data_IF_946519700750
#
_entry.id   IF_946519700750
#
_cell.length_a   1.000
_cell.length_b   1.000
_cell.length_c   1.000
_cell.angle_alpha   90.00
_cell.angle_beta   90.00
_cell.angle_gamma   90.00
#
_symmetry.space_group_name_H-M   'P 1'
#
loop_
_entity.id
_entity.type
_entity.pdbx_description
1 polymer ?
#
# COMPACT_ATOMS: atom_id res chain seq x y z
N UNK A 1 -12.48 -17.51 1.30
CA UNK A 1 -12.08 -17.43 0.12
C UNK A 1 -11.23 -16.07 -0.14
N UNK A 2 -12.11 -15.26 -0.64
CA UNK A 2 -11.69 -13.39 -0.54
C UNK A 2 -10.63 -13.01 0.34
N UNK A 3 -11.02 -13.35 1.87
CA UNK A 3 -10.55 -12.73 2.76
C UNK A 3 -8.82 -12.88 3.13
N UNK A 4 -8.78 -13.68 2.26
CA UNK A 4 -7.42 -14.51 2.21
C UNK A 4 -6.36 -13.53 1.20
N UNK A 5 -7.01 -13.04 0.27
CA UNK A 5 -6.54 -12.91 -0.97
C UNK A 5 -6.35 -11.67 -0.93
N UNK A 6 -6.40 -10.23 0.41
CA UNK A 6 -6.45 -9.41 0.85
C UNK A 6 -6.02 -8.82 2.26
N UNK A 7 -4.75 -8.39 2.79
CA UNK A 7 -4.37 -7.93 4.25
C UNK A 7 -4.34 -6.99 4.27
N UNK A 8 -5.04 -6.38 5.24
CA UNK A 8 -5.15 -5.29 6.44
C UNK A 8 -4.21 -5.65 7.61
N UNK A 9 -3.45 -4.62 7.72
CA UNK A 9 -2.00 -4.36 8.55
C UNK A 9 -2.69 -3.27 9.87
N UNK A 10 -3.01 -3.73 10.77
CA UNK A 10 -3.90 -3.24 11.99
C UNK A 10 -2.79 -3.00 13.24
N UNK A 11 -2.71 -1.64 13.72
CA UNK A 11 -1.86 -1.66 15.01
C UNK A 11 -2.77 -0.37 15.49
N UNK A 12 -2.96 -1.03 16.99
CA UNK A 12 -3.95 -0.19 18.02
C UNK A 12 -5.18 0.96 17.30
N UNK A 13 -6.09 -0.29 16.16
CA UNK A 13 -6.98 0.01 15.87
C UNK A 13 -7.01 1.07 14.18
N UNK A 14 -5.80 1.14 14.45
CA UNK A 14 -5.54 1.86 13.00
C UNK A 14 -4.42 1.49 11.70
N UNK A 15 -5.20 1.74 10.44
CA UNK A 15 -4.40 1.15 9.29
C UNK A 15 -3.40 1.40 9.18
N UNK A 16 -2.46 0.47 8.82
CA UNK A 16 -1.26 0.75 8.53
C UNK A 16 -0.76 0.79 7.04
N UNK A 17 -1.78 -0.76 6.71
CA UNK A 17 -0.93 -0.87 5.11
C UNK A 17 -2.29 -1.75 5.14
N UNK A 18 -2.62 -1.90 3.59
CA UNK A 18 -3.26 -2.89 2.68
C UNK A 18 -2.22 -3.64 1.72
N UNK A 19 -2.72 -4.74 1.72
CA UNK A 19 -1.91 -5.66 0.76
C UNK A 19 -3.03 -6.75 0.00
N UNK A 20 -2.68 -6.17 -1.17
CA UNK A 20 -3.37 -7.06 -1.92
C UNK A 20 -2.15 -8.18 -2.79
N UNK A 21 -2.79 -9.40 -2.53
CA UNK A 21 -1.73 -10.70 -3.25
C UNK A 21 -2.39 -10.66 -4.75
N UNK A 22 -1.12 -11.40 -5.14
CA UNK A 22 -1.08 -11.69 -6.92
C UNK A 22 -2.62 -13.02 -7.35
N UNK A 23 -3.05 -13.43 -6.59
CA UNK A 23 -4.05 -14.35 -6.61
C UNK A 23 -5.21 -13.64 -6.34
N UNK A 24 -5.68 -12.34 -6.25
CA UNK A 24 -6.89 -11.34 -5.94
C UNK A 24 -7.03 -11.61 -7.37
N UNK A 25 -8.80 -12.35 -7.18
CA UNK A 25 -9.66 -12.06 -8.03
C UNK A 25 -10.95 -12.09 -8.50
N UNK A 26 -12.10 -10.99 -8.97
CA UNK A 26 -12.74 -11.00 -8.70
C UNK A 26 -13.97 -11.40 -10.00
N UNK A 27 -15.03 -11.88 -9.88
CA UNK A 27 -15.55 -13.09 -11.27
C UNK A 27 -15.82 -11.38 -11.98
N UNK A 28 -16.50 -10.86 -11.57
CA UNK A 28 -16.93 -9.19 -12.87
C UNK A 28 -17.31 -7.93 -12.01
N UNK A 29 -16.96 -7.02 -12.79
CA UNK A 29 -17.17 -5.76 -12.29
C UNK A 29 -15.90 -4.83 -11.63
N UNK A 30 -16.32 -3.90 -10.57
CA UNK A 30 -15.37 -2.82 -9.78
C UNK A 30 -15.47 -3.44 -8.22
N UNK A 31 -14.37 -3.92 -7.54
CA UNK A 31 -14.24 -3.77 -6.19
C UNK A 31 -13.19 -2.74 -5.52
N UNK A 32 -13.55 -2.12 -4.50
CA UNK A 32 -12.37 -1.15 -4.04
C UNK A 32 -11.85 -1.70 -2.83
N UNK A 33 -11.13 -1.31 -1.94
CA UNK A 33 -10.29 -2.09 -1.68
C UNK A 33 -10.62 -1.37 -0.16
N UNK A 34 -10.38 -0.13 -0.13
CA UNK A 34 -10.46 1.11 0.48
C UNK A 34 -11.61 1.54 1.06
N UNK A 35 -11.77 2.23 2.33
CA UNK A 35 -13.04 3.03 2.36
C UNK A 35 -13.17 4.28 1.77
N UNK A 36 -14.79 4.57 1.43
CA UNK A 36 -15.19 5.38 0.74
C UNK A 36 -14.73 7.06 0.88
N UNK A 37 -14.57 7.35 2.14
CA UNK A 37 -13.76 8.38 2.83
C UNK A 37 -12.16 8.21 2.66
N UNK A 38 -11.12 7.52 1.82
CA UNK A 38 -10.22 7.14 2.46
C UNK A 38 -10.39 8.36 0.98
N UNK A 39 -8.70 8.82 1.13
CA UNK A 39 -7.91 10.20 0.33
C UNK A 39 -7.44 9.34 -1.19
N UNK A 40 -6.71 8.38 -1.02
CA UNK A 40 -6.32 7.42 -2.32
C UNK A 40 -7.34 6.27 -1.91
N UNK A 41 -7.39 5.32 -3.02
CA UNK A 41 -8.21 4.58 -3.48
C UNK A 41 -7.74 3.69 -4.36
N UNK A 42 -7.89 2.15 -3.85
CA UNK A 42 -7.67 1.06 -4.50
C UNK A 42 -8.96 0.28 -5.07
N UNK A 43 -9.19 0.16 -6.63
CA UNK A 43 -9.83 -0.84 -6.87
C UNK A 43 -9.19 -1.44 -7.40
N UNK A 44 -9.59 -3.03 -8.21
CA UNK A 44 -9.74 -4.25 -9.15
C UNK A 44 -10.96 -4.22 -9.94
N UNK A 45 -10.12 -4.24 -11.32
CA UNK A 45 -11.69 -3.92 -12.31
C UNK A 45 -11.30 -5.24 -12.89
N UNK A 46 -12.52 -6.00 -13.12
CA UNK A 46 -12.79 -7.32 -14.27
C UNK A 46 -13.82 -7.23 -15.28
N UNK A 47 -13.70 -6.65 -16.57
CA UNK A 47 -14.63 -6.96 -17.50
C UNK A 47 -14.60 -7.84 -18.63
N UNK A 48 -15.22 -8.51 -19.21
CA UNK A 48 -14.96 -9.06 -20.32
C UNK A 48 -14.84 -8.27 -21.42
N UNK A 49 -14.16 -9.14 -22.70
CA UNK A 49 -13.60 -8.72 -24.04
C UNK A 49 -15.35 -8.28 -24.60
N UNK A 50 -15.14 -6.78 -24.87
CA UNK A 50 -16.25 -5.89 -25.20
C UNK A 50 -16.87 -5.31 -24.82
N UNK A 51 -16.37 -5.48 -23.03
CA UNK A 51 -17.72 -4.35 -22.29
C UNK A 51 -16.68 -2.78 -22.50
N UNK A 52 -18.42 -2.31 -22.41
CA UNK A 52 -17.44 -0.65 -22.39
C UNK A 52 -18.16 -0.07 -21.23
N UNK A 53 -16.46 0.92 -20.68
CA UNK A 53 -17.22 1.52 -19.75
C UNK A 53 -16.89 3.05 -20.22
N UNK A 54 -18.12 3.46 -20.01
CA UNK A 54 -18.80 4.90 -20.25
C UNK A 54 -18.12 5.91 -19.96
N UNK A 55 -18.04 7.31 -21.06
CA UNK A 55 -16.57 7.72 -20.95
C UNK A 55 -16.86 8.84 -20.51
N UNK A 56 -16.32 9.49 -19.27
CA UNK A 56 -17.08 10.39 -18.23
C UNK A 56 -15.77 11.31 -17.23
N UNK A 57 -15.67 12.17 -17.20
CA UNK A 57 -14.93 13.28 -16.22
C UNK A 57 -14.99 13.23 -14.70
N UNK A 58 -14.19 13.19 -14.04
CA UNK A 58 -14.58 13.41 -12.73
C UNK A 58 -14.93 14.91 -11.98
N UNK A 59 -15.59 14.89 -11.07
CA UNK A 59 -16.14 16.34 -10.64
C UNK A 59 -14.74 16.66 -9.88
N UNK A 60 -14.79 18.44 -10.56
CA UNK A 60 -13.93 18.69 -9.19
C UNK A 60 -14.35 18.40 -7.80
N UNK A 61 -13.23 18.92 -7.09
CA UNK A 61 -13.33 18.67 -5.24
C UNK A 61 -12.84 19.10 -4.65
N UNK A 62 -12.40 19.28 -3.76
CA UNK A 62 -11.44 20.12 -2.61
C UNK A 62 -10.98 18.91 -1.81
N UNK A 63 -9.83 18.51 -1.18
CA UNK A 63 -9.65 17.37 -0.01
C UNK A 63 -8.28 18.12 0.50
N UNK A 64 -8.83 17.42 1.87
CA UNK A 64 -7.54 18.15 2.73
C UNK A 64 -7.14 16.74 3.06
N UNK A 65 -5.56 16.44 2.41
CA UNK A 65 -4.45 15.00 2.60
C UNK A 65 -3.88 15.90 3.97
N UNK A 66 -3.72 15.20 4.92
CA UNK A 66 -2.88 15.41 6.14
C UNK A 66 -1.94 14.07 6.33
N UNK A 67 -2.18 13.06 5.59
CA UNK A 67 -0.83 12.20 5.51
C UNK A 67 -1.02 11.29 4.26
N UNK A 68 0.01 11.41 3.59
CA UNK A 68 0.56 10.89 2.53
C UNK A 68 0.49 9.18 2.50
N UNK A 69 -0.34 9.07 1.61
CA UNK A 69 -0.77 7.77 1.50
C UNK A 69 0.52 7.09 0.27
N UNK A 70 1.00 6.14 0.21
CA UNK A 70 1.98 5.67 -0.89
C UNK A 70 1.33 4.31 -1.77
N UNK A 71 1.29 3.56 -2.62
CA UNK A 71 1.10 2.22 -3.05
C UNK A 71 2.36 1.78 -3.89
N UNK A 72 2.85 0.87 -3.44
CA UNK A 72 3.97 0.25 -4.26
C UNK A 72 3.73 -1.36 -4.82
N UNK A 73 3.96 -0.96 -6.22
CA UNK A 73 3.23 -2.30 -7.31
C UNK A 73 4.90 -3.01 -7.43
N UNK A 74 4.82 -3.87 -6.51
CA UNK A 74 6.16 -4.99 -7.05
C UNK A 74 6.17 -5.85 -8.03
N UNK A 75 6.73 -5.22 -8.87
CA UNK A 75 6.74 -5.91 -10.32
C UNK A 75 7.60 -7.52 -10.28
N UNK A 76 9.10 -7.20 -9.64
CA UNK A 76 10.14 -8.42 -9.37
C UNK A 76 10.86 -8.15 -8.49
N UNK A 77 11.39 -9.18 -7.93
CA UNK A 77 11.82 -9.47 -6.68
C UNK A 77 11.48 -9.55 -5.14
N UNK A 78 11.69 -8.94 -4.58
CA UNK A 78 11.50 -9.47 -3.41
C UNK A 78 11.90 -8.11 -2.09
N UNK A 79 10.91 -7.64 -1.32
CA UNK A 79 10.61 -6.71 -0.65
C UNK A 79 10.21 -6.37 0.67
N UNK A 80 11.47 -6.36 2.21
CA UNK A 80 10.79 -6.03 3.69
C UNK A 80 10.58 -4.80 3.52
N UNK A 81 9.22 -4.87 4.43
CA UNK A 81 8.65 -3.84 4.63
C UNK A 81 8.64 -3.51 6.42
N UNK A 82 9.03 -3.07 7.12
CA UNK A 82 9.49 -2.18 8.32
C UNK A 82 8.63 -1.74 8.72
N UNK A 83 7.62 -1.60 9.84
CA UNK A 83 6.64 -0.51 10.08
C UNK A 83 7.17 0.17 11.45
N UNK A 84 6.79 1.50 11.43
CA UNK A 84 6.85 1.77 13.17
C UNK A 84 5.75 3.63 13.46
N UNK A 85 5.95 3.00 14.07
CA UNK A 85 4.73 4.07 14.86
C UNK A 85 4.98 5.52 14.63
N UNK A 86 4.00 6.34 14.61
CA UNK A 86 4.33 7.55 14.42
C UNK A 86 5.38 8.41 15.45
N UNK A 87 5.56 7.49 16.54
CA UNK A 87 6.99 8.06 17.71
C UNK A 87 8.29 7.47 17.21
N UNK A 88 7.82 6.61 15.80
CA UNK A 88 9.55 6.20 15.20
C UNK A 88 9.80 4.90 15.78
N UNK A 89 8.88 4.35 16.90
CA UNK A 89 9.52 2.76 17.44
C UNK A 89 9.10 1.99 16.46
N UNK A 90 9.78 0.96 16.14
CA UNK A 90 9.63 -0.01 15.48
C UNK A 90 8.56 -1.36 15.76
N UNK A 91 7.48 -1.48 15.20
CA UNK A 91 6.59 -2.22 15.47
C UNK A 91 6.78 -3.95 15.07
N UNK A 92 6.68 -3.74 13.65
CA UNK A 92 7.17 -5.28 12.93
C UNK A 92 7.32 -5.36 11.56
N UNK A 93 7.93 -5.96 10.84
CA UNK A 93 8.36 -6.20 9.30
C UNK A 93 7.16 -7.27 8.61
N UNK A 94 7.19 -7.07 7.58
CA UNK A 94 6.61 -8.52 6.71
C UNK A 94 6.94 -7.79 5.95
N UNK A 95 7.29 -9.48 4.88
CA UNK A 95 7.77 -9.54 3.20
C UNK A 95 7.10 -9.50 1.87
N UNK A 96 6.79 -8.88 1.10
CA UNK A 96 6.50 -8.33 0.30
C UNK A 96 6.95 -9.08 -1.27
N UNK A 97 6.14 -9.43 -1.92
CA UNK A 97 6.90 -10.43 -2.90
C UNK A 97 6.18 -9.91 -4.31
N UNK A 98 6.53 -10.74 -5.40
CA UNK A 98 6.38 -10.31 -6.93
C UNK A 98 5.48 -10.11 -6.75
N UNK A 99 4.85 -9.27 -7.96
CA UNK A 99 3.24 -9.17 -8.04
C UNK A 99 1.99 -8.64 -7.05
N UNK A 100 2.88 -8.39 -5.81
CA UNK A 100 2.11 -7.54 -4.91
C UNK A 100 1.98 -6.40 -4.95
N UNK A 101 0.56 -5.96 -4.42
CA UNK A 101 0.67 -4.23 -4.32
C UNK A 101 0.47 -4.22 -2.33
N UNK A 102 1.41 -2.55 -2.47
CA UNK A 102 0.70 -2.78 -0.70
C UNK A 102 0.65 -1.58 -0.79
N UNK A 103 -0.45 -0.82 0.16
CA UNK A 103 -0.72 0.59 0.10
C UNK A 103 -0.54 1.01 1.46
N UNK A 104 0.55 1.67 1.84
CA UNK A 104 0.76 1.99 2.97
C UNK A 104 -0.20 3.98 3.48
N UNK A 105 -0.60 3.58 4.60
CA UNK A 105 -1.38 4.78 5.00
C UNK A 105 -0.94 5.29 6.08
N UNK A 106 -0.74 4.57 7.28
CA UNK A 106 -0.35 5.37 8.52
C UNK A 106 0.91 4.97 8.96
N UNK A 107 1.90 5.97 10.11
CA UNK A 107 3.00 5.64 10.78
C UNK A 107 4.08 5.86 9.56
N UNK A 108 5.24 5.66 10.41
CA UNK A 108 6.43 5.21 9.27
C UNK A 108 6.37 4.10 8.64
N UNK A 109 7.45 3.58 7.75
CA UNK A 109 7.95 2.27 7.23
C UNK A 109 9.47 2.32 6.32
N UNK A 110 9.71 1.71 6.57
CA UNK A 110 11.57 1.53 5.61
C UNK A 110 11.37 0.29 4.52
N UNK A 111 11.90 -0.02 3.86
CA UNK A 111 12.73 -0.46 3.08
C UNK A 111 13.65 -1.53 3.01
N UNK A 112 13.85 -3.16 3.41
CA UNK A 112 14.54 -3.69 3.08
C UNK A 112 14.82 -4.33 1.46
N UNK A 113 16.05 -4.51 0.47
CA UNK A 113 15.55 -5.02 -0.52
C UNK A 113 16.24 -6.42 0.17
N UNK A 114 15.55 -7.61 -0.57
CA UNK A 114 15.88 -8.74 0.05
C UNK A 114 16.39 -9.68 -1.27
N UNK A 115 15.76 -8.88 -2.64
CA UNK A 115 15.87 -9.68 -4.10
C UNK A 115 16.23 -8.82 -4.63
N UNK A 116 16.69 -8.24 -5.55
CA UNK A 116 16.50 -7.42 -6.59
C UNK A 116 15.23 -6.96 -7.45
N UNK A 117 14.91 -5.89 -7.19
CA UNK A 117 13.24 -5.41 -7.10
C UNK A 117 13.16 -4.60 -8.26
N UNK A 118 12.25 -4.27 -8.78
CA UNK A 118 11.65 -3.41 -10.02
C UNK A 118 10.08 -3.26 -9.27
N UNK A 119 9.92 -2.02 -8.91
CA UNK A 119 8.74 -1.75 -8.50
C UNK A 119 8.13 -0.32 -8.82
N UNK A 120 6.61 0.07 -8.84
CA UNK A 120 6.29 1.86 -8.94
C UNK A 120 5.82 2.11 -7.97
N UNK A 121 5.98 3.36 -7.60
CA UNK A 121 5.34 3.93 -6.84
C UNK A 121 4.37 4.77 -7.07
N UNK A 122 3.25 5.08 -6.72
CA UNK A 122 2.33 6.10 -6.36
C UNK A 122 1.53 6.44 -5.34
N UNK A 123 1.96 7.91 -4.95
CA UNK A 123 1.22 8.72 -3.84
C UNK A 123 0.55 9.81 -4.30
N UNK A 124 0.37 10.73 -3.68
CA UNK A 124 -0.01 11.76 -3.57
C UNK A 124 0.73 13.04 -3.59
N UNK A 125 0.54 13.92 -4.68
CA UNK A 125 1.30 15.02 -4.80
C UNK A 125 0.60 16.14 -4.26
N UNK A 126 1.25 17.54 -4.72
CA UNK A 126 2.47 17.83 -5.52
C UNK A 126 3.91 17.29 -4.39
N UNK A 127 5.06 16.66 -4.61
CA UNK A 127 6.30 16.72 -4.27
C UNK A 127 6.98 17.76 -3.48
N UNK A 128 7.23 17.74 -2.38
CA UNK A 128 7.64 19.08 -1.72
C UNK A 128 9.42 19.06 -1.06
N UNK A 129 9.94 18.49 -2.37
CA UNK A 129 11.51 18.65 -1.80
C UNK A 129 11.39 17.81 -0.47
N UNK A 130 12.77 18.25 0.40
CA UNK A 130 12.88 18.06 1.91
C UNK A 130 12.05 18.25 2.73
N UNK A 131 10.43 18.77 2.51
CA UNK A 131 9.27 18.89 3.17
C UNK A 131 8.93 17.17 3.13
N UNK A 132 8.88 16.77 2.35
CA UNK A 132 8.14 15.56 2.11
C UNK A 132 7.82 14.65 3.01
N UNK A 133 9.50 13.77 3.33
CA UNK A 133 9.48 13.12 3.92
C UNK A 133 10.67 13.32 5.82
N UNK A 134 10.37 12.87 6.58
CA UNK A 134 11.04 12.84 7.77
C UNK A 134 11.94 11.48 8.02
N UNK A 135 13.29 11.44 7.90
CA UNK A 135 14.19 10.43 7.79
C UNK A 135 14.66 9.92 9.30
N UNK A 136 14.77 8.88 9.51
CA UNK A 136 14.89 8.55 10.38
C UNK A 136 15.90 6.78 10.90
N UNK A 137 16.61 6.65 11.50
CA UNK A 137 17.51 5.45 11.94
C UNK A 137 16.45 3.98 11.43
N UNK A 138 16.98 3.22 10.76
CA UNK A 138 16.49 2.36 10.97
C UNK A 138 16.60 0.93 12.02
N UNK A 139 15.30 0.05 12.18
CA UNK A 139 15.53 -1.31 13.66
C UNK A 139 16.72 -1.55 13.04
N UNK A 140 17.72 -2.21 14.07
CA UNK A 140 18.77 -3.03 14.00
C UNK A 140 18.00 -4.65 13.40
N UNK A 141 19.08 -5.18 12.81
CA UNK A 141 18.92 -6.57 11.51
C UNK A 141 18.04 -7.61 12.82
N UNK A 142 19.08 -7.77 14.16
CA UNK A 142 18.83 -8.31 15.04
C UNK A 142 17.66 -8.21 15.50
N UNK A 143 16.58 -7.35 15.63
CA UNK A 143 15.64 -6.90 16.30
C UNK A 143 14.70 -7.17 15.52
N UNK A 144 14.89 -7.51 13.79
CA UNK A 144 13.54 -7.65 13.55
C UNK A 144 12.58 -8.74 13.99
N UNK A 145 10.86 -8.96 14.01
CA UNK A 145 10.34 -9.43 13.88
C UNK A 145 9.27 -9.74 12.39
N UNK A 146 9.13 -10.41 11.88
CA UNK A 146 8.03 -10.67 10.12
C UNK A 146 7.26 -11.23 11.08
N UNK A 147 6.03 -10.77 10.54
CA UNK A 147 5.19 -11.29 10.02
C UNK A 147 4.64 -11.68 9.08
N UNK A 148 3.94 -13.11 9.12
CA UNK A 148 3.43 -13.49 7.84
C UNK A 148 2.17 -13.03 7.86
N UNK A 149 1.95 -12.71 5.90
CA UNK A 149 0.51 -12.20 5.51
C UNK A 149 0.15 -13.41 4.62
#
# INVERSE_FOLDING_TARGET
>A
YLLYMIKEIIHKKKLYALIIKETYQKKKGISFFTKNNANQQIGFMNHPKNYFIKPHNHQKRETKIFITSEVIILQKGKLRVDFYDTKKKYLFSIVVKKNQIIMLVHGGHGFKILEPVKMLEIKQGPYVNNKDKIKFDKIDEKRIKIKKI
#
